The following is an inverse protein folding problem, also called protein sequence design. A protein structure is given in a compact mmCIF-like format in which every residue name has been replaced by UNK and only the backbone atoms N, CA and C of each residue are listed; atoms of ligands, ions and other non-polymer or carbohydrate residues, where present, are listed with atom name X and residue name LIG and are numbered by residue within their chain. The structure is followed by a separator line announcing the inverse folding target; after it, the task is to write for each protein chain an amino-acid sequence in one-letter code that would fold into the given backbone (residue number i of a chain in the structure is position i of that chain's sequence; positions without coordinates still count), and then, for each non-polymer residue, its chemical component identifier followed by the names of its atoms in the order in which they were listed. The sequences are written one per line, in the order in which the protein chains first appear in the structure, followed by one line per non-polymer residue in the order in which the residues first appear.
data_IF_710760489103
#
_entry.id   IF_710760489103
#
_cell.length_a   1.000
_cell.length_b   1.000
_cell.length_c   1.000
_cell.angle_alpha   90.00
_cell.angle_beta   90.00
_cell.angle_gamma   90.00
#
_symmetry.space_group_name_H-M   'P 1'
#
loop_
_entity.id
_entity.type
_entity.pdbx_description
1 polymer ?
#
# COMPACT_ATOMS: atom_id res chain seq x y z
N UNK A 1 14.11 22.80 18.81
CA UNK A 1 13.15 21.54 17.98
C UNK A 1 11.84 22.20 18.25
N UNK A 2 10.88 22.54 16.95
CA UNK A 2 9.52 23.32 17.93
C UNK A 2 8.34 21.77 18.30
N UNK A 3 7.91 22.08 19.31
CA UNK A 3 6.74 21.27 19.61
C UNK A 3 5.96 20.61 19.15
N UNK A 4 5.45 21.42 17.57
CA UNK A 4 4.88 20.97 16.62
C UNK A 4 5.52 19.13 16.28
N UNK A 5 6.88 19.25 16.30
CA UNK A 5 7.20 17.93 15.50
C UNK A 5 7.25 16.37 16.61
N UNK A 6 7.15 17.12 17.88
CA UNK A 6 7.05 15.92 19.14
C UNK A 6 5.76 15.91 18.94
N UNK A 7 4.41 16.42 18.87
CA UNK A 7 3.29 15.99 18.78
C UNK A 7 2.92 15.40 17.36
N UNK A 8 3.45 15.85 16.10
CA UNK A 8 3.25 15.32 15.37
C UNK A 8 3.79 13.54 15.15
N UNK A 9 4.82 13.25 15.63
CA UNK A 9 5.63 12.32 16.18
C UNK A 9 5.02 11.12 17.26
N UNK A 10 3.82 11.95 18.39
CA UNK A 10 3.36 11.34 19.07
C UNK A 10 1.66 10.98 18.69
N UNK A 11 1.32 11.41 17.95
CA UNK A 11 0.26 11.57 16.74
C UNK A 11 0.07 10.00 15.84
N UNK A 12 1.51 10.13 15.12
CA UNK A 12 1.63 9.08 14.21
C UNK A 12 2.02 8.01 15.24
N UNK A 13 2.32 7.54 16.50
CA UNK A 13 2.70 6.63 17.65
C UNK A 13 1.45 6.15 17.93
N UNK A 14 0.51 6.93 18.57
CA UNK A 14 -1.07 6.26 18.96
C UNK A 14 -1.72 6.10 18.32
N UNK A 15 -1.45 5.71 16.54
CA UNK A 15 -2.96 5.82 15.81
C UNK A 15 -2.46 4.78 14.81
N UNK A 16 -3.40 3.56 14.56
CA UNK A 16 -4.76 3.44 15.16
C UNK A 16 -4.83 2.00 14.92
N UNK A 17 -4.69 0.72 16.40
CA UNK A 17 -5.61 -0.36 16.51
C UNK A 17 -5.11 -1.26 15.52
N UNK A 18 -4.93 -1.21 14.24
CA UNK A 18 -3.59 -2.80 13.66
C UNK A 18 -2.40 -2.20 13.24
N UNK A 19 -1.64 -2.84 13.50
CA UNK A 19 -0.33 -2.90 13.21
C UNK A 19 -0.04 -2.63 11.63
N UNK A 20 0.47 -1.47 11.19
CA UNK A 20 0.35 -0.82 9.51
C UNK A 20 0.90 -1.94 8.46
N UNK A 21 1.70 -2.77 9.36
CA UNK A 21 2.37 -4.07 8.17
C UNK A 21 1.44 -5.07 8.19
N UNK A 22 0.69 -4.99 8.74
CA UNK A 22 -0.73 -6.37 9.07
C UNK A 22 -1.34 -5.94 8.27
N UNK A 23 -2.30 -4.54 7.80
CA UNK A 23 -2.95 -3.91 6.75
C UNK A 23 -2.43 -4.49 5.43
N UNK A 24 -1.20 -3.69 5.10
CA UNK A 24 -0.52 -4.25 3.93
C UNK A 24 -0.34 -5.42 3.52
N UNK A 25 0.29 -6.50 4.44
CA UNK A 25 0.27 -7.88 4.15
C UNK A 25 -1.64 -8.32 3.73
N UNK A 26 -2.43 -7.72 4.21
CA UNK A 26 -3.80 -8.08 4.08
C UNK A 26 -4.10 -7.64 3.11
N UNK A 27 -3.47 -6.27 2.18
CA UNK A 27 -3.71 -6.16 0.60
C UNK A 27 -2.85 -7.23 -0.34
N UNK A 28 -2.07 -7.37 -0.01
CA UNK A 28 -1.26 -8.41 -0.78
C UNK A 28 -1.95 -9.95 -0.61
N UNK A 29 -2.64 -10.45 0.51
CA UNK A 29 -3.44 -11.04 0.50
C UNK A 29 -4.67 -11.11 -0.37
N UNK A 30 -5.39 -10.21 0.04
CA UNK A 30 -6.61 -9.64 -1.65
C UNK A 30 -6.52 -10.01 -2.82
N UNK A 31 -4.92 -9.14 -3.27
CA UNK A 31 -4.24 -9.04 -4.20
C UNK A 31 -4.29 -10.46 -5.10
N UNK A 32 -3.49 -11.32 -4.25
CA UNK A 32 -3.30 -12.61 -4.75
C UNK A 32 -4.31 -13.47 -4.74
N UNK A 33 -5.49 -13.14 -3.91
CA UNK A 33 -6.64 -14.25 -3.69
C UNK A 33 -7.72 -13.68 -5.19
N UNK A 34 -7.53 -12.34 -5.33
CA UNK A 34 -8.09 -11.34 -6.61
C UNK A 34 -7.42 -12.31 -8.45
N UNK A 35 -6.17 -12.28 -7.55
CA UNK A 35 -5.55 -13.13 -9.23
C UNK A 35 -5.80 -14.31 -9.61
N UNK A 36 -5.92 -15.04 -7.89
CA UNK A 36 -6.47 -16.94 -8.66
C UNK A 36 -7.56 -17.03 -9.17
N UNK A 37 -8.51 -15.99 -8.36
CA UNK A 37 -9.83 -15.87 -8.36
C UNK A 37 -10.72 -15.31 -9.55
N UNK A 38 -9.58 -14.59 -11.28
CA UNK A 38 -9.77 -13.91 -12.12
C UNK A 38 -10.56 -13.02 -11.70
N UNK A 39 -11.20 -12.43 -10.38
CA UNK A 39 -11.07 -11.52 -10.22
C UNK A 39 -10.73 -9.98 -10.18
N UNK A 40 -10.66 -9.75 -11.55
CA UNK A 40 -9.78 -8.29 -11.72
C UNK A 40 -10.27 -7.21 -10.94
N UNK A 41 -11.44 -6.44 -10.58
CA UNK A 41 -11.85 -5.76 -10.04
C UNK A 41 -11.32 -5.88 -8.33
N UNK A 42 -11.31 -6.83 -7.61
CA UNK A 42 -10.65 -6.96 -6.67
C UNK A 42 -9.00 -6.83 -6.69
N UNK A 43 -8.51 -7.75 -7.79
CA UNK A 43 -6.72 -7.53 -7.93
C UNK A 43 -6.65 -5.89 -7.72
N UNK A 44 -7.47 -4.67 -8.97
CA UNK A 44 -7.10 -3.80 -9.42
C UNK A 44 -6.89 -2.96 -8.35
N UNK A 45 -8.35 -2.90 -7.44
CA UNK A 45 -8.52 -2.26 -6.42
C UNK A 45 -7.42 -2.53 -5.41
N UNK A 46 -7.10 -3.87 -4.51
CA UNK A 46 -5.88 -4.32 -3.75
C UNK A 46 -5.04 -3.46 -4.25
N UNK A 47 -4.55 -3.58 -5.54
CA UNK A 47 -3.24 -3.18 -5.96
C UNK A 47 -2.92 -1.23 -5.40
N UNK A 48 -4.64 -0.62 -6.04
CA UNK A 48 -4.29 0.88 -5.86
C UNK A 48 -4.22 0.47 -4.37
N UNK A 49 -4.86 0.19 -3.17
CA UNK A 49 -4.78 0.59 -2.15
C UNK A 49 -2.97 0.56 -1.70
N UNK A 50 -2.10 -0.63 -2.32
CA UNK A 50 -1.08 -0.84 -1.97
C UNK A 50 -0.01 0.67 -3.04
N UNK A 51 -0.25 0.81 -3.84
CA UNK A 51 -0.07 2.56 -4.51
C UNK A 51 -0.01 3.46 -2.89
N UNK A 52 -1.66 3.77 -3.15
CA UNK A 52 -1.69 4.64 -1.99
C UNK A 52 -1.50 4.58 -0.64
N UNK A 53 -0.75 3.58 0.02
CA UNK A 53 0.06 3.23 1.23
C UNK A 53 1.20 3.93 1.12
N UNK A 54 2.19 3.84 -0.08
CA UNK A 54 3.37 3.90 -0.58
C UNK A 54 3.59 5.35 0.30
N UNK A 55 5.05 4.97 1.20
CA UNK A 55 5.49 6.52 1.52
C UNK A 55 6.80 6.73 0.64
N UNK A 56 6.30 7.66 -0.21
CA UNK A 56 7.13 8.06 -1.15
C UNK A 56 8.45 8.92 -0.58
N UNK A 57 8.69 9.69 0.18
CA UNK A 57 9.81 9.64 0.91
C UNK A 57 10.67 8.83 0.92
N UNK A 58 10.44 7.47 1.52
CA UNK A 58 11.31 6.28 1.29
C UNK A 58 12.01 5.60 -0.43
N UNK A 59 12.51 6.79 -0.63
CA UNK A 59 13.35 6.83 -1.90
C UNK A 59 14.89 5.90 -1.77
N UNK A 60 15.09 4.91 -2.45
CA UNK A 60 14.37 4.49 -3.88
C UNK A 60 13.54 3.78 -3.52
N UNK A 61 13.29 2.72 -2.71
CA UNK A 61 12.06 1.74 -2.14
C UNK A 61 11.07 1.83 -2.67
N UNK A 62 10.27 3.00 -2.22
CA UNK A 62 8.99 4.06 -2.78
C UNK A 62 9.00 3.35 -4.48
N UNK A 63 9.92 4.12 -5.09
CA UNK A 63 9.72 4.51 -6.55
C UNK A 63 9.73 2.74 -7.51
N UNK A 64 10.45 2.07 -6.60
CA UNK A 64 10.80 0.58 -6.91
C UNK A 64 9.14 -0.39 -7.11
N UNK A 65 8.71 0.21 -5.59
CA UNK A 65 7.34 -0.44 -5.87
C UNK A 65 6.00 -0.09 -6.73
N UNK A 66 6.34 1.27 -6.68
CA UNK A 66 5.62 1.73 -7.79
C UNK A 66 5.67 1.34 -9.23
N UNK A 67 6.60 1.32 -9.64
CA UNK A 67 7.06 0.69 -10.71
C UNK A 67 6.61 -0.75 -11.05
N UNK A 68 6.46 -1.55 -10.31
CA UNK A 68 6.50 -3.25 -9.85
C UNK A 68 4.73 -2.98 -9.78
N UNK A 69 3.87 -2.21 -9.16
CA UNK A 69 2.48 -1.76 -8.72
C UNK A 69 1.81 -1.36 -9.97
N UNK A 70 2.07 -0.29 -10.80
CA UNK A 70 2.27 0.18 -12.16
C UNK A 70 1.54 -0.67 -13.29
N UNK A 71 2.66 -2.15 -13.12
CA UNK A 71 2.82 -3.27 -14.16
C UNK A 71 2.07 -4.00 -13.75
N UNK A 72 1.70 -4.46 -12.57
CA UNK A 72 0.55 -5.11 -12.42
C UNK A 72 -0.69 -4.66 -12.70
N UNK A 73 -1.21 -2.99 -12.35
CA UNK A 73 -1.91 -2.75 -12.49
C UNK A 73 -2.60 -2.64 -14.09
N UNK A 74 -1.25 -2.91 -15.03
CA UNK A 74 -1.96 -2.83 -16.27
C UNK A 74 -2.11 -4.57 -16.82
N UNK A 75 -1.11 -4.93 -16.06
CA UNK A 75 -1.78 -6.21 -16.18
C UNK A 75 -3.27 -6.93 -16.05
N UNK A 76 -3.21 -6.49 -14.93
CA UNK A 76 -5.37 -6.60 -14.62
C UNK A 76 -6.21 -5.80 -15.56
N UNK A 77 -5.60 -4.55 -16.16
CA UNK A 77 -6.62 -3.82 -16.79
C UNK A 77 -6.79 -4.78 -18.01
N UNK A 78 -5.69 -5.54 -18.51
CA UNK A 78 -5.42 -6.37 -20.15
C UNK A 78 -5.92 -7.63 -20.41
N UNK A 79 -6.33 -8.05 -19.12
CA UNK A 79 -7.03 -9.40 -19.65
C UNK A 79 -8.24 -9.60 -19.12
#
# INVERSE_FOLDING_TARGET
MSAHSVIQTYHQNNVMSADPLKLIIMMYDRAIYGCRQKDLEQTWNAIKMLIDSLNMEAKPIADNLLAIYDYCSELARTK
#
